data_IF_252456399816
#
_entry.id   IF_252456399816
#
_cell.length_a   1.000
_cell.length_b   1.000
_cell.length_c   1.000
_cell.angle_alpha   90.00
_cell.angle_beta   90.00
_cell.angle_gamma   90.00
#
_symmetry.space_group_name_H-M   'P 1'
#
loop_
_entity.id
_entity.type
_entity.pdbx_description
1 polymer ?
#
# COMPACT_ATOMS: atom_id res chain seq x y z
N UNK A 1 5.72 23.89 -2.06
CA UNK A 1 4.44 23.13 -1.77
C UNK A 1 4.67 21.96 -1.00
N UNK A 2 3.54 21.46 -0.23
CA UNK A 2 3.62 20.36 0.83
C UNK A 2 2.18 19.34 0.16
N UNK A 3 2.80 18.09 -0.34
CA UNK A 3 1.84 16.86 -0.42
C UNK A 3 2.15 15.49 0.32
N UNK A 4 1.16 14.54 0.67
CA UNK A 4 2.01 13.38 1.43
C UNK A 4 1.52 12.42 -0.05
N UNK A 5 2.13 11.17 -0.11
CA UNK A 5 1.77 9.89 -0.45
C UNK A 5 1.34 9.00 0.68
N UNK A 6 0.39 8.16 0.61
CA UNK A 6 -0.04 7.45 1.79
C UNK A 6 0.24 5.89 0.79
N UNK A 7 1.41 5.27 1.25
CA UNK A 7 1.62 3.63 0.85
C UNK A 7 0.84 2.95 1.57
N UNK A 8 0.40 2.00 0.73
CA UNK A 8 -0.04 0.81 1.43
C UNK A 8 0.89 -0.55 1.99
N UNK A 9 0.34 -1.60 1.88
CA UNK A 9 1.16 -2.44 2.60
C UNK A 9 2.58 -2.88 1.46
N UNK A 10 3.60 -2.55 1.56
CA UNK A 10 4.33 -2.15 0.93
C UNK A 10 5.82 -3.19 1.15
N UNK A 11 5.76 -3.81 1.90
CA UNK A 11 6.70 -4.70 2.19
C UNK A 11 6.70 -6.17 3.55
N UNK A 12 7.33 -7.31 3.18
CA UNK A 12 6.95 -8.00 4.32
C UNK A 12 7.64 -7.29 5.65
N UNK A 13 6.82 -8.48 7.37
CA UNK A 13 7.62 -8.06 8.02
C UNK A 13 8.60 -8.42 8.49
N UNK A 14 9.24 -8.62 9.77
CA UNK A 14 10.30 -9.86 10.01
C UNK A 14 9.57 -11.27 10.44
N UNK A 15 8.68 -11.37 10.23
CA UNK A 15 7.84 -12.67 10.78
C UNK A 15 7.45 -13.26 9.47
N UNK A 16 7.20 -13.00 7.96
CA UNK A 16 6.82 -13.03 7.28
C UNK A 16 7.83 -13.49 6.16
N UNK A 17 7.19 -14.74 5.08
CA UNK A 17 8.08 -14.87 4.06
C UNK A 17 7.39 -14.44 3.01
N UNK A 18 8.38 -14.11 2.15
CA UNK A 18 7.49 -13.65 0.84
C UNK A 18 6.11 -13.93 0.17
N UNK A 19 5.90 -15.35 0.46
CA UNK A 19 4.99 -15.84 0.28
C UNK A 19 3.73 -15.71 1.01
N UNK A 20 3.89 -15.70 1.98
CA UNK A 20 3.03 -15.21 3.13
C UNK A 20 2.47 -13.12 2.91
N UNK A 21 3.77 -12.77 2.56
CA UNK A 21 2.92 -11.58 2.68
C UNK A 21 2.24 -11.32 1.10
N UNK A 22 3.20 -11.98 -0.03
CA UNK A 22 1.90 -11.75 -1.23
C UNK A 22 0.39 -12.36 -1.54
N UNK A 23 0.59 -13.61 -0.38
CA UNK A 23 -0.98 -13.85 -0.34
C UNK A 23 -1.72 -12.77 0.77
N UNK A 24 -1.24 -12.08 1.75
CA UNK A 24 -1.70 -10.62 2.69
C UNK A 24 -2.13 -10.06 1.46
N UNK A 25 -1.29 -9.29 1.31
CA UNK A 25 -1.60 -8.44 0.10
C UNK A 25 -2.20 -8.48 -1.04
N UNK A 26 -2.43 -9.46 -1.56
CA UNK A 26 -3.44 -9.94 -2.58
C UNK A 26 -5.08 -9.92 -1.66
N UNK A 27 -4.79 -10.33 -0.85
CA UNK A 27 -6.11 -10.81 -0.04
C UNK A 27 -6.70 -9.11 0.75
N UNK A 28 -6.00 -8.00 0.69
CA UNK A 28 -6.41 -7.36 1.37
C UNK A 28 -6.65 -5.62 0.43
N UNK A 29 -6.35 -6.06 -0.88
CA UNK A 29 -6.37 -4.87 -1.74
C UNK A 29 -6.86 -4.93 -3.01
N UNK A 30 -7.53 -3.88 -3.29
CA UNK A 30 -9.35 -4.32 -4.57
C UNK A 30 -8.19 -4.75 -6.10
N UNK A 31 -6.76 -4.58 -6.40
CA UNK A 31 -6.00 -4.99 -6.98
C UNK A 31 -5.43 -6.19 -6.64
N UNK A 32 -5.39 -6.81 -5.60
CA UNK A 32 -5.27 -8.18 -5.65
C UNK A 32 -3.64 -8.24 -5.89
N UNK A 33 -2.91 -7.43 -5.12
CA UNK A 33 -1.45 -7.64 -5.60
C UNK A 33 -0.78 -7.04 -4.67
N UNK A 34 0.77 -7.27 -4.46
CA UNK A 34 1.35 -6.50 -3.57
C UNK A 34 1.80 -4.99 -4.05
N UNK A 35 2.04 -4.05 -3.65
CA UNK A 35 2.35 -2.90 -4.22
C UNK A 35 4.01 -2.76 -4.82
N UNK A 36 3.98 -2.07 -6.03
CA UNK A 36 5.49 -2.05 -6.38
C UNK A 36 5.81 -0.95 -5.59
N UNK A 37 6.97 -0.52 -5.05
CA UNK A 37 8.01 -0.16 -4.40
C UNK A 37 7.94 0.91 -5.58
N UNK A 38 8.04 1.06 -6.92
CA UNK A 38 8.84 1.75 -8.29
C UNK A 38 7.28 2.67 -8.27
N UNK A 39 6.25 1.99 -8.07
CA UNK A 39 5.15 3.35 -8.17
C UNK A 39 4.43 3.99 -6.84
N UNK A 40 5.47 3.93 -5.77
CA UNK A 40 5.52 4.91 -4.87
C UNK A 40 6.47 6.17 -5.08
N UNK A 41 7.42 5.74 -5.35
CA UNK A 41 8.70 6.59 -6.14
C UNK A 41 8.11 7.74 -7.22
N UNK A 42 7.33 6.52 -8.22
CA UNK A 42 6.77 7.59 -8.86
C UNK A 42 5.38 8.55 -8.95
N UNK A 43 4.92 7.99 -7.84
CA UNK A 43 3.76 8.90 -7.54
C UNK A 43 4.60 9.96 -6.38
N UNK A 44 5.78 10.71 -5.84
CA UNK A 44 6.33 11.09 -5.48
C UNK A 44 7.27 11.89 -6.28
N UNK A 45 7.67 11.47 -7.59
CA UNK A 45 8.07 11.83 -8.92
C UNK A 45 7.43 13.23 -9.51
N UNK A 46 5.62 12.21 -9.59
CA UNK A 46 4.58 13.02 -10.16
C UNK A 46 4.50 14.36 -9.02
N UNK A 47 4.59 14.26 -7.85
CA UNK A 47 4.22 15.44 -6.89
C UNK A 47 5.75 16.37 -7.17
N UNK A 48 6.27 16.19 -7.39
CA UNK A 48 7.52 17.41 -7.13
C UNK A 48 7.65 17.78 -8.95
N UNK A 49 7.47 16.77 -9.92
CA UNK A 49 7.29 17.66 -11.86
C UNK A 49 6.24 18.51 -11.36
N UNK A 50 4.97 18.37 -10.87
CA UNK A 50 3.52 18.97 -11.36
C UNK A 50 3.51 20.36 -9.98
N UNK A 51 4.02 21.55 -10.52
CA UNK A 51 3.90 22.42 -9.87
C UNK A 51 2.29 23.45 -9.50
N UNK A 52 1.61 22.84 -9.92
CA UNK A 52 0.15 23.39 -9.53
C UNK A 52 -0.48 22.55 -8.59
N UNK A 53 0.16 21.55 -8.27
CA UNK A 53 -0.64 20.87 -7.37
C UNK A 53 -0.12 20.87 -5.43
N UNK A 54 -0.67 21.15 -4.61
CA UNK A 54 -0.25 21.31 -3.35
C UNK A 54 -1.50 20.71 -2.76
N UNK A 55 -1.36 20.69 -1.55
CA UNK A 55 -2.24 20.27 -0.31
C UNK A 55 -3.07 18.77 -0.51
N UNK A 56 -2.60 17.74 -1.69
CA UNK A 56 -2.94 16.84 -2.03
C UNK A 56 -2.65 15.90 -1.22
N UNK A 57 -3.10 14.55 -0.97
CA UNK A 57 -2.55 12.80 -0.57
C UNK A 57 -2.59 12.25 -1.41
N UNK A 58 -1.46 11.52 -2.08
CA UNK A 58 -2.03 10.47 -3.37
C UNK A 58 -2.00 9.15 -2.30
N UNK A 59 -2.44 8.25 -2.30
CA UNK A 59 -3.27 7.39 -2.15
C UNK A 59 -1.88 6.23 -3.23
N UNK A 60 -1.70 5.38 -2.54
CA UNK A 60 -0.51 4.75 -3.35
C UNK A 60 -0.93 3.29 -2.85
N UNK A 61 -1.88 1.98 -2.87
CA UNK A 61 -2.20 1.43 -1.68
C UNK A 61 -2.99 0.50 -2.41
N UNK A 62 -2.95 -0.08 -3.85
CA UNK A 62 -3.64 -0.95 -4.87
C UNK A 62 -5.46 -0.82 -4.34
N UNK A 63 -5.66 0.43 -3.90
CA UNK A 63 -7.11 0.11 -2.90
C UNK A 63 -7.18 -0.59 -1.82
N UNK A 64 -6.63 -0.75 -0.70
CA UNK A 64 -6.53 -1.27 0.59
C UNK A 64 -7.23 -0.51 1.30
N UNK A 65 -7.55 0.88 1.26
CA UNK A 65 -8.01 1.73 2.26
C UNK A 65 -9.61 1.52 2.09
N UNK A 66 -9.98 1.21 0.78
CA UNK A 66 -11.38 0.69 0.46
C UNK A 66 -11.88 -0.72 0.71
N UNK A 67 -11.13 -1.22 1.56
CA UNK A 67 -11.18 -2.92 1.89
C UNK A 67 -11.37 -2.96 3.88
N UNK A 68 -12.45 -3.11 3.65
CA UNK A 68 -13.02 -3.04 5.26
C UNK A 68 -11.87 -4.08 5.87
N UNK A 69 -11.64 -3.57 6.66
CA UNK A 69 -10.85 -4.27 7.43
C UNK A 69 -11.20 -4.66 9.32
N UNK A 70 -11.39 -6.02 9.57
CA UNK A 70 -12.11 -5.82 11.23
C UNK A 70 -10.37 -5.77 12.08
N UNK A 71 -9.20 -5.73 11.43
CA UNK A 71 -8.13 -5.62 12.27
C UNK A 71 -6.98 -5.18 11.59
N UNK A 72 -6.11 -4.22 12.20
CA UNK A 72 -4.96 -4.39 11.30
C UNK A 72 -4.22 -5.47 10.27
N UNK A 73 -3.94 -5.04 8.82
CA UNK A 73 -3.25 -6.20 8.09
C UNK A 73 -2.51 -6.71 8.43
N UNK A 74 -1.33 -6.26 9.60
CA UNK A 74 -0.20 -6.88 9.71
C UNK A 74 -0.16 -7.73 11.47
N UNK A 75 -1.29 -7.91 11.70
CA UNK A 75 -1.53 -8.84 12.56
C UNK A 75 -2.88 -9.84 11.96
N UNK A 76 -3.55 -9.64 11.00
CA UNK A 76 -4.43 -10.56 10.21
C UNK A 76 -4.11 -11.43 10.90
N UNK A 77 -4.54 -12.74 11.39
CA UNK A 77 -4.69 -14.01 11.54
C UNK A 77 -3.90 -14.45 10.46
N UNK A 78 -3.10 -15.29 9.97
CA UNK A 78 -2.84 -16.83 9.57
C UNK A 78 -3.97 -17.25 9.35
N UNK A 79 -4.28 -17.05 8.11
CA UNK A 79 -6.13 -18.21 7.70
C UNK A 79 -5.23 -19.46 7.97
N UNK A 80 -6.50 -20.04 8.97
CA UNK A 80 -6.39 -21.60 9.80
C UNK A 80 -7.29 -22.08 8.63
N UNK A 81 -6.47 -23.09 7.63
CA UNK A 81 -7.21 -23.89 6.20
C UNK A 81 -8.45 -24.43 6.84
#
# INVERSE_FOLDING_TARGET
RVNGVAPGLTLPNQWQTDEEFKTVAAAHNILKRPIDIGAIAGAVAFLVENDAVTGQTLIVDNGEHLVPAARDIGYAPKETP
#
